data_IF_615862081231
#
_entry.id   IF_615862081231
#
_cell.length_a   1.000
_cell.length_b   1.000
_cell.length_c   1.000
_cell.angle_alpha   90.00
_cell.angle_beta   90.00
_cell.angle_gamma   90.00
#
_symmetry.space_group_name_H-M   'P 1'
#
loop_
_entity.id
_entity.type
_entity.pdbx_description
1 polymer ?
#
# COMPACT_ATOMS: atom_id res chain seq x y z
N UNK A 1 -15.29 44.98 -18.92
CA UNK A 1 -13.85 45.17 -18.16
C UNK A 1 -13.50 43.85 -18.40
N UNK A 2 -12.46 44.09 -19.08
CA UNK A 2 -11.38 42.88 -19.73
C UNK A 2 -10.25 42.82 -18.79
N UNK A 3 -10.06 41.82 -17.82
CA UNK A 3 -8.64 41.82 -17.31
C UNK A 3 -7.55 40.73 -18.08
N UNK A 4 -6.82 42.07 -18.40
CA UNK A 4 -5.31 41.77 -19.12
C UNK A 4 -4.78 41.23 -18.11
N UNK A 5 -4.70 39.37 -18.22
CA UNK A 5 -3.59 38.55 -17.02
C UNK A 5 -1.83 38.65 -18.41
N UNK A 6 -0.96 39.47 -17.33
CA UNK A 6 0.29 39.75 -17.96
C UNK A 6 0.88 38.27 -17.81
N UNK A 7 1.13 37.59 -18.83
CA UNK A 7 2.26 36.76 -18.80
C UNK A 7 3.49 37.11 -18.55
N UNK A 8 3.94 36.98 -17.02
CA UNK A 8 5.73 37.04 -16.52
C UNK A 8 6.04 35.84 -17.54
N UNK A 9 6.89 35.90 -18.45
CA UNK A 9 8.12 34.89 -18.97
C UNK A 9 9.24 35.47 -18.26
N UNK A 10 9.89 33.93 -17.55
CA UNK A 10 10.63 34.12 -16.79
C UNK A 10 11.84 34.11 -17.83
N UNK A 11 13.41 33.94 -18.06
CA UNK A 11 13.93 33.66 -18.81
C UNK A 11 14.48 31.90 -18.51
N UNK A 12 14.08 31.12 -19.42
CA UNK A 12 14.56 29.99 -19.01
C UNK A 12 15.94 29.86 -20.02
N UNK A 13 16.87 30.76 -19.00
CA UNK A 13 18.24 30.94 -19.22
C UNK A 13 19.28 29.77 -18.05
N UNK A 14 19.12 28.65 -18.00
CA UNK A 14 19.55 27.67 -17.60
C UNK A 14 20.86 27.38 -18.67
N UNK A 15 22.00 28.41 -18.63
CA UNK A 15 23.24 27.78 -19.25
C UNK A 15 23.69 26.48 -18.87
N UNK A 16 23.56 24.95 -19.60
CA UNK A 16 24.65 24.55 -19.13
C UNK A 16 25.83 25.05 -19.34
N UNK A 17 26.43 24.68 -18.00
CA UNK A 17 27.71 24.58 -18.17
C UNK A 17 28.46 23.66 -18.40
N UNK A 18 29.26 23.85 -19.50
CA UNK A 18 29.92 22.56 -19.96
C UNK A 18 30.73 21.95 -19.10
N UNK A 19 30.66 20.82 -19.12
CA UNK A 19 30.82 19.56 -18.23
C UNK A 19 32.34 19.80 -17.70
N UNK A 20 33.35 20.62 -18.90
CA UNK A 20 34.75 20.41 -18.58
C UNK A 20 35.15 21.58 -17.67
N UNK A 21 34.38 22.33 -16.61
CA UNK A 21 34.98 23.43 -15.71
C UNK A 21 34.55 23.10 -14.28
N UNK A 22 33.93 21.64 -14.31
CA UNK A 22 33.45 21.14 -12.63
C UNK A 22 34.91 20.70 -12.09
N UNK A 23 35.23 20.73 -10.88
CA UNK A 23 35.97 19.96 -10.03
C UNK A 23 35.72 18.77 -10.02
N UNK A 24 36.72 17.62 -9.21
CA UNK A 24 36.48 16.70 -9.04
C UNK A 24 35.40 15.98 -8.14
N UNK A 25 35.25 16.79 -7.08
CA UNK A 25 34.39 17.34 -5.93
C UNK A 25 33.04 17.83 -6.02
N UNK A 26 33.05 18.58 -7.06
CA UNK A 26 31.66 19.10 -8.02
C UNK A 26 30.96 17.86 -8.28
N UNK A 27 32.30 17.32 -9.03
CA UNK A 27 31.30 16.21 -9.75
C UNK A 27 30.97 15.08 -9.38
N UNK A 28 31.53 14.71 -8.10
CA UNK A 28 30.73 13.53 -6.84
C UNK A 28 30.18 14.57 -6.65
N UNK A 29 30.24 15.17 -5.89
CA UNK A 29 28.49 15.81 -5.26
C UNK A 29 27.51 16.25 -6.16
N UNK A 30 27.52 16.38 -7.49
CA UNK A 30 26.50 16.34 -8.13
C UNK A 30 25.78 14.88 -8.33
N UNK A 31 26.91 13.63 -8.52
CA UNK A 31 26.54 12.33 -8.87
C UNK A 31 25.69 12.12 -7.41
N UNK A 32 26.05 12.42 -6.21
CA UNK A 32 24.80 12.09 -5.10
C UNK A 32 24.24 12.77 -4.74
N UNK A 33 23.92 14.16 -5.36
CA UNK A 33 22.68 14.94 -5.34
C UNK A 33 21.87 14.54 -6.22
N UNK A 34 21.78 13.75 -8.11
CA UNK A 34 21.05 13.13 -8.60
C UNK A 34 21.03 11.95 -8.15
N UNK A 35 21.59 11.13 -7.41
CA UNK A 35 21.32 9.99 -6.92
C UNK A 35 20.00 9.64 -5.73
N UNK A 36 20.09 11.03 -4.66
CA UNK A 36 19.52 11.18 -3.93
C UNK A 36 17.94 11.64 -4.39
N UNK A 37 17.91 12.86 -5.42
CA UNK A 37 16.58 12.90 -6.03
C UNK A 37 15.86 11.81 -6.59
N UNK A 38 17.10 11.30 -7.04
CA UNK A 38 16.07 9.83 -8.23
C UNK A 38 15.61 9.06 -7.09
N UNK A 39 16.20 8.95 -5.93
CA UNK A 39 15.54 7.72 -5.02
C UNK A 39 14.66 8.71 -4.40
N UNK A 40 14.49 9.99 -4.00
CA UNK A 40 13.19 10.38 -3.16
C UNK A 40 11.94 10.40 -4.70
N UNK A 41 12.31 10.52 -5.66
CA UNK A 41 11.21 10.44 -6.84
C UNK A 41 10.69 8.83 -6.84
N UNK A 42 11.55 7.85 -6.60
CA UNK A 42 11.47 6.23 -6.60
C UNK A 42 10.83 6.17 -5.29
N UNK A 43 10.69 6.84 -4.66
CA UNK A 43 9.41 6.48 -3.35
C UNK A 43 8.45 6.94 -3.46
N UNK A 44 8.27 7.97 -3.64
CA UNK A 44 6.92 9.20 -4.44
C UNK A 44 6.34 8.26 -5.23
N UNK A 45 6.87 7.54 -6.32
CA UNK A 45 6.57 6.87 -7.14
C UNK A 45 5.82 5.52 -6.87
N UNK A 46 6.34 4.63 -5.50
CA UNK A 46 5.63 3.21 -5.24
C UNK A 46 4.89 4.22 -4.17
N UNK A 47 4.31 5.70 -3.41
CA UNK A 47 3.51 5.51 -2.81
C UNK A 47 2.26 6.11 -3.50
N UNK A 48 2.59 6.64 -4.68
CA UNK A 48 1.19 6.64 -6.04
C UNK A 48 1.11 5.13 -6.06
N UNK A 49 1.69 4.21 -6.61
CA UNK A 49 1.33 2.90 -6.73
C UNK A 49 0.68 2.45 -6.03
N UNK A 50 0.98 2.02 -4.83
CA UNK A 50 0.15 1.96 -3.53
C UNK A 50 -1.15 2.16 -3.59
N UNK A 51 -1.39 3.91 -3.12
CA UNK A 51 -2.74 4.69 -3.29
C UNK A 51 -3.23 4.35 -4.87
N UNK A 52 -3.08 4.04 -5.99
CA UNK A 52 -3.81 3.55 -6.98
C UNK A 52 -4.27 2.27 -6.89
N UNK A 53 -3.41 1.50 -6.49
CA UNK A 53 -3.73 -0.18 -6.06
C UNK A 53 -4.89 -0.01 -4.69
N UNK A 54 -5.19 0.36 -3.88
CA UNK A 54 -5.80 0.99 -2.85
C UNK A 54 -7.15 1.45 -3.60
N UNK A 55 -6.73 2.71 -4.20
CA UNK A 55 -8.50 3.27 -5.06
C UNK A 55 -8.93 2.24 -6.21
N UNK A 56 -8.14 0.89 -6.28
CA UNK A 56 -8.37 0.24 -7.09
C UNK A 56 -9.83 -1.00 -6.46
N UNK A 57 -9.09 -0.94 -5.19
CA UNK A 57 -10.30 -1.56 -4.52
C UNK A 57 -11.55 -1.02 -3.72
N UNK A 58 -10.80 0.23 -3.49
CA UNK A 58 -12.23 1.22 -2.86
C UNK A 58 -13.54 1.39 -3.79
N UNK A 59 -12.75 2.06 -5.69
CA UNK A 59 -13.79 1.61 -6.35
C UNK A 59 -14.55 0.44 -6.71
N UNK A 60 -14.28 -0.39 -6.68
CA UNK A 60 -14.83 -2.12 -6.68
C UNK A 60 -15.74 -1.82 -5.93
N UNK A 61 -15.65 -1.81 -4.36
CA UNK A 61 -16.32 -1.90 -3.11
C UNK A 61 -17.84 -0.72 -3.72
N UNK A 62 -16.71 0.76 -4.23
CA UNK A 62 -18.09 2.09 -4.07
C UNK A 62 -18.91 1.85 -5.52
N UNK A 63 -18.36 0.54 -6.42
CA UNK A 63 -19.36 0.11 -7.68
C UNK A 63 -20.30 -1.20 -7.24
N UNK A 64 -19.84 -1.66 -6.66
CA UNK A 64 -20.35 -2.98 -5.85
C UNK A 64 -21.89 -2.38 -5.27
N UNK A 65 -21.81 -1.38 -4.52
CA UNK A 65 -22.72 -0.94 -3.31
C UNK A 65 -23.79 -0.01 -4.38
N UNK A 66 -23.25 0.77 -5.33
CA UNK A 66 -24.15 1.59 -6.61
C UNK A 66 -24.82 0.54 -7.27
N UNK A 67 -24.06 -0.30 -7.65
CA UNK A 67 -25.17 -1.65 -7.69
C UNK A 67 -25.91 -2.43 -7.08
N UNK A 68 -25.80 -2.05 -5.69
CA UNK A 68 -26.99 -3.17 -4.72
C UNK A 68 -28.27 -2.02 -4.74
N UNK A 69 -27.43 -0.38 -4.25
CA UNK A 69 -28.40 0.21 -3.95
C UNK A 69 -29.41 0.86 -5.36
N UNK A 70 -29.08 0.39 -6.46
CA UNK A 70 -29.94 0.73 -8.37
C UNK A 70 -31.04 -0.40 -8.11
N UNK A 71 -30.78 -1.47 -8.04
CA UNK A 71 -31.39 -2.52 -7.84
C UNK A 71 -32.54 -2.47 -6.98
N UNK A 72 -32.09 -1.81 -5.48
CA UNK A 72 -32.87 -1.82 -4.60
C UNK A 72 -34.09 -0.59 -5.11
N UNK A 73 -33.52 0.66 -5.68
CA UNK A 73 -34.40 1.52 -6.17
C UNK A 73 -35.37 0.67 -7.04
N UNK A 74 -34.82 0.32 -8.06
CA UNK A 74 -35.52 0.07 -9.01
C UNK A 74 -36.76 -1.30 -8.70
N UNK A 75 -36.35 -1.85 -7.82
CA UNK A 75 -37.42 -2.64 -7.15
C UNK A 75 -38.13 -1.82 -6.61
N UNK A 76 -38.02 -0.90 -5.75
CA UNK A 76 -39.40 -0.11 -5.14
C UNK A 76 -39.64 0.88 -5.85
N UNK A 77 -39.64 1.24 -7.08
CA UNK A 77 -40.00 1.94 -8.10
C UNK A 77 -40.95 1.31 -8.90
N UNK A 78 -41.00 -0.28 -9.24
CA UNK A 78 -41.36 -1.29 -9.83
C UNK A 78 -42.45 -1.14 -8.94
N UNK A 79 -42.53 -1.55 -7.73
CA UNK A 79 -43.59 -2.42 -6.70
C UNK A 79 -44.49 -0.77 -6.78
N UNK A 80 -44.03 0.81 -6.30
CA UNK A 80 -44.83 1.67 -6.20
C UNK A 80 -45.79 2.10 -7.39
N UNK A 81 -45.32 1.39 -8.99
CA UNK A 81 -45.70 1.90 -9.76
C UNK A 81 -47.25 1.05 -9.91
N UNK A 82 -46.71 -0.22 -9.97
CA UNK A 82 -47.68 -1.68 -9.71
C UNK A 82 -48.90 -1.14 -8.85
N UNK A 83 -48.54 -0.59 -7.87
CA UNK A 83 -49.31 -0.10 -6.86
C UNK A 83 -50.56 1.24 -7.17
N UNK A 84 -49.82 2.03 -8.43
CA UNK A 84 -50.18 3.40 -9.13
C UNK A 84 -51.17 2.54 -10.00
N UNK A 85 -50.70 1.47 -10.94
CA UNK A 85 -51.39 0.71 -11.58
C UNK A 85 -52.49 0.12 -11.25
N UNK A 86 -52.56 -0.61 -10.37
CA UNK A 86 -53.62 -1.22 -9.83
C UNK A 86 -54.93 -0.22 -8.75
N UNK A 87 -54.41 0.69 -8.53
CA UNK A 87 -55.37 1.66 -8.48
C UNK A 87 -56.17 2.21 -9.32
N UNK A 88 -55.63 3.04 -10.23
CA UNK A 88 -55.94 3.43 -11.94
C UNK A 88 -57.30 2.68 -12.38
N UNK A 89 -56.55 1.19 -12.60
CA UNK A 89 -57.24 0.43 -12.93
C UNK A 89 -58.78 -0.57 -12.04
N UNK A 90 -58.41 0.34 -10.94
CA UNK A 90 -59.57 -0.19 -9.99
C UNK A 90 -59.65 -1.59 -9.81
N UNK A 91 -58.50 -2.51 -10.05
CA UNK A 91 -57.85 -3.74 -9.15
C UNK A 91 -58.22 -3.92 -7.83
N UNK A 92 -57.89 -3.06 -7.24
CA UNK A 92 -58.09 -2.79 -5.66
C UNK A 92 -59.38 -3.04 -5.39
N UNK A 93 -60.06 -3.97 -4.95
CA UNK A 93 -61.65 -4.27 -4.28
C UNK A 93 -62.47 -2.94 -4.21
N UNK A 94 -62.23 -1.99 -4.44
CA UNK A 94 -62.45 -0.74 -3.83
C UNK A 94 -63.88 -0.04 -4.69
N UNK A 95 -64.49 -0.47 -6.14
CA UNK A 95 -65.04 -0.51 -7.04
C UNK A 95 -66.29 -0.70 -6.65
N UNK A 96 -66.80 -1.70 -5.87
CA UNK A 96 -68.05 -2.30 -5.35
C UNK A 96 -69.09 -1.51 -4.39
N UNK A 97 -68.34 -0.61 -3.43
CA UNK A 97 -68.28 0.12 -2.42
C UNK A 97 -69.47 1.46 -2.07
N UNK A 98 -69.48 1.68 -3.48
CA UNK A 98 -69.73 3.29 -4.21
C UNK A 98 -71.42 3.43 -3.95
N UNK A 99 -72.39 2.80 -3.86
CA UNK A 99 -73.94 2.63 -3.69
C UNK A 99 -74.22 2.30 -2.69
N UNK A 100 -73.97 1.91 -1.72
CA UNK A 100 -74.86 1.86 0.11
C UNK A 100 -74.36 3.08 1.08
N UNK A 101 -75.05 3.97 1.08
CA UNK A 101 -75.14 4.97 2.40
C UNK A 101 -75.39 4.46 3.25
N UNK A 102 -74.60 4.27 4.27
CA UNK A 102 -74.39 3.92 6.25
C UNK A 102 -73.95 4.63 6.43
N UNK A 103 -73.92 5.49 7.80
CA UNK A 103 -72.36 6.65 7.77
C UNK A 103 -71.57 5.92 8.75
N UNK A 104 -71.19 4.91 9.56
CA UNK A 104 -70.51 3.66 9.49
C UNK A 104 -69.46 3.67 8.65
N UNK A 105 -70.03 3.36 7.37
CA UNK A 105 -69.15 2.86 5.78
C UNK A 105 -68.53 4.24 5.58
N UNK A 106 -68.87 5.46 5.83
CA UNK A 106 -68.06 7.17 5.42
C UNK A 106 -67.01 7.17 6.67
N UNK A 107 -67.22 6.60 8.00
CA UNK A 107 -66.00 6.69 8.75
C UNK A 107 -64.65 5.43 8.52
N UNK A 108 -65.63 4.45 8.02
CA UNK A 108 -64.47 3.41 7.69
C UNK A 108 -63.93 4.06 6.42
N UNK A 109 -64.41 4.42 5.50
CA UNK A 109 -63.67 4.91 4.05
C UNK A 109 -63.06 5.64 4.34
N UNK A 110 -63.05 6.59 5.77
CA UNK A 110 -61.95 7.86 5.44
C UNK A 110 -60.94 7.29 6.68
N UNK A 111 -60.94 6.58 7.37
CA UNK A 111 -60.02 5.75 7.92
C UNK A 111 -59.41 5.00 7.17
N UNK A 112 -59.55 3.83 6.35
CA UNK A 112 -59.14 3.55 5.16
C UNK A 112 -58.26 4.33 3.94
N UNK A 113 -58.63 5.67 3.72
CA UNK A 113 -58.20 6.45 3.06
C UNK A 113 -57.06 7.35 3.73
N UNK A 114 -57.31 7.48 5.11
CA UNK A 114 -56.05 8.25 5.60
C UNK A 114 -54.96 6.62 5.93
N UNK A 115 -55.31 5.67 6.49
CA UNK A 115 -54.22 4.49 6.35
C UNK A 115 -53.26 4.33 4.95
N UNK A 116 -54.02 4.44 3.95
CA UNK A 116 -53.82 4.42 2.53
C UNK A 116 -53.30 5.42 2.19
N UNK A 117 -53.55 6.91 2.23
CA UNK A 117 -52.59 8.00 2.27
C UNK A 117 -51.09 8.23 3.11
N UNK A 118 -51.24 7.60 4.38
CA UNK A 118 -50.40 7.52 5.27
C UNK A 118 -49.12 6.42 4.98
N UNK A 119 -49.69 5.03 4.22
CA UNK A 119 -48.64 3.95 3.73
C UNK A 119 -48.02 4.51 2.08
N UNK A 120 -48.44 5.20 1.44
CA UNK A 120 -48.07 5.55 0.26
C UNK A 120 -47.21 7.28 0.66
N UNK A 121 -47.67 7.99 1.66
CA UNK A 121 -46.24 8.79 2.35
C UNK A 121 -45.37 8.13 2.89
N UNK A 122 -45.28 7.45 3.43
CA UNK A 122 -44.03 6.40 4.22
C UNK A 122 -43.32 5.86 2.69
N UNK A 123 -44.21 4.97 2.03
CA UNK A 123 -43.21 4.27 0.77
C UNK A 123 -42.58 5.70 -0.22
N UNK A 124 -42.99 6.92 -0.08
CA UNK A 124 -42.47 7.81 -1.02
C UNK A 124 -41.28 8.30 -0.26
N UNK A 125 -41.11 8.63 1.17
CA UNK A 125 -40.13 8.73 1.72
C UNK A 125 -39.29 7.72 1.34
N UNK A 126 -39.56 6.68 1.67
CA UNK A 126 -38.29 5.55 2.03
C UNK A 126 -37.72 5.30 0.01
N UNK A 127 -38.45 5.63 -1.01
CA UNK A 127 -38.00 6.16 -2.47
C UNK A 127 -37.00 6.93 -2.25
N UNK A 128 -37.56 8.22 -1.62
CA UNK A 128 -36.64 9.48 -1.72
C UNK A 128 -35.67 9.55 -1.09
N UNK A 129 -35.19 8.68 -0.08
CA UNK A 129 -34.01 7.98 0.84
C UNK A 129 -33.43 7.43 -0.03
N UNK A 130 -33.56 6.29 -0.90
CA UNK A 130 -33.00 5.42 -1.66
C UNK A 130 -32.42 5.88 -2.82
N UNK A 131 -33.11 6.83 -3.30
CA UNK A 131 -32.61 7.97 -4.25
C UNK A 131 -31.53 8.61 -3.59
N UNK A 132 -31.52 9.42 -2.91
CA UNK A 132 -30.13 9.91 -2.23
C UNK A 132 -29.62 9.61 -1.46
N UNK A 133 -29.32 7.80 -1.40
CA UNK A 133 -28.08 7.12 -0.90
C UNK A 133 -27.11 7.19 -2.39
N UNK A 134 -28.30 6.45 -2.86
CA UNK A 134 -27.84 6.26 -4.77
C UNK A 134 -27.33 7.43 -5.06
N UNK A 135 -27.70 8.71 -5.03
CA UNK A 135 -27.38 10.13 -5.76
C UNK A 135 -25.29 9.85 -5.10
N UNK A 136 -25.77 9.90 -3.13
CA UNK A 136 -24.26 9.86 -2.84
C UNK A 136 -23.32 8.91 -3.07
N UNK A 137 -23.89 7.66 -3.27
CA UNK A 137 -22.60 6.96 -3.45
C UNK A 137 -22.36 6.86 -5.18
N UNK A 138 -22.93 7.55 -6.37
CA UNK A 138 -22.85 7.91 -7.39
C UNK A 138 -21.41 8.89 -7.11
N UNK A 139 -21.55 10.00 -6.39
CA UNK A 139 -20.98 11.19 -6.06
C UNK A 139 -19.46 10.50 -5.60
N UNK A 140 -19.72 9.68 -4.49
CA UNK A 140 -18.37 9.25 -4.29
C UNK A 140 -17.38 8.27 -5.38
N UNK A 141 -18.48 7.22 -6.02
CA UNK A 141 -17.90 6.62 -6.84
C UNK A 141 -17.04 7.72 -8.10
N UNK A 142 -17.86 8.54 -8.26
CA UNK A 142 -17.40 9.49 -9.15
C UNK A 142 -16.09 10.24 -8.69
N UNK A 143 -16.24 10.99 -7.81
CA UNK A 143 -15.16 11.46 -6.55
C UNK A 143 -13.68 10.18 -6.78
N UNK A 144 -13.91 9.31 -6.40
CA UNK A 144 -12.86 7.86 -6.54
C UNK A 144 -11.95 7.59 -7.50
N UNK A 145 -12.81 7.89 -8.89
CA UNK A 145 -12.42 7.63 -10.51
C UNK A 145 -11.74 8.88 -10.81
N UNK A 146 -11.65 10.27 -10.07
CA UNK A 146 -11.14 11.51 -10.60
C UNK A 146 -9.74 11.27 -9.83
N UNK A 147 -9.99 10.09 -8.65
CA UNK A 147 -8.62 10.60 -7.32
C UNK A 147 -7.96 9.51 -8.46
N UNK A 148 -8.02 8.26 -9.07
CA UNK A 148 -7.55 7.64 -9.44
C UNK A 148 -7.02 7.60 -10.24
N UNK A 149 -7.29 8.62 -11.69
CA UNK A 149 -7.36 9.41 -12.92
C UNK A 149 -5.79 10.55 -12.35
N UNK A 150 -5.85 11.16 -11.04
CA UNK A 150 -4.74 12.10 -10.83
C UNK A 150 -3.79 11.54 -10.51
N UNK A 151 -3.89 10.20 -9.91
CA UNK A 151 -2.81 9.10 -9.41
C UNK A 151 -2.16 9.01 -10.17
N UNK A 152 -2.70 8.00 -11.44
CA UNK A 152 -2.49 7.49 -12.49
C UNK A 152 -1.52 8.77 -13.22
N UNK A 153 -2.24 9.85 -13.50
CA UNK A 153 -0.67 11.02 -14.14
C UNK A 153 0.18 10.94 -13.45
N UNK A 154 -0.02 11.12 -12.32
CA UNK A 154 1.50 11.00 -11.17
C UNK A 154 2.19 10.58 -11.23
N UNK A 155 1.73 8.84 -11.35
CA UNK A 155 2.31 7.85 -11.92
C UNK A 155 3.42 7.83 -13.01
N UNK A 156 2.50 8.34 -14.42
CA UNK A 156 3.42 8.66 -15.31
C UNK A 156 4.56 9.90 -15.35
N UNK A 157 4.18 11.09 -14.72
CA UNK A 157 4.86 11.87 -14.77
C UNK A 157 6.36 11.91 -13.59
N UNK A 158 5.58 10.63 -12.90
CA UNK A 158 7.10 10.58 -11.83
C UNK A 158 7.98 9.93 -12.59
N UNK A 159 7.53 8.62 -13.19
CA UNK A 159 8.30 7.71 -14.44
C UNK A 159 9.21 8.74 -15.20
N UNK A 160 8.72 9.71 -16.24
CA UNK A 160 9.19 10.18 -16.87
C UNK A 160 10.47 10.75 -16.06
N UNK A 161 10.30 11.70 -14.62
CA UNK A 161 11.29 12.21 -14.44
C UNK A 161 12.30 11.54 -14.00
N UNK A 162 12.11 10.02 -13.24
CA UNK A 162 12.86 8.98 -12.90
C UNK A 162 13.91 8.63 -14.03
N UNK A 163 13.55 8.48 -15.40
CA UNK A 163 14.19 7.80 -16.59
C UNK A 163 14.92 9.05 -16.77
N UNK A 164 14.74 10.13 -17.10
CA UNK A 164 15.62 11.60 -16.93
C UNK A 164 16.88 11.28 -15.85
N UNK A 165 16.32 11.13 -14.72
CA UNK A 165 17.55 11.57 -13.74
C UNK A 165 17.99 10.34 -13.71
N UNK A 166 17.73 8.93 -14.58
CA UNK A 166 18.88 8.07 -14.11
C UNK A 166 19.56 8.14 -15.14
N UNK A 167 19.17 8.57 -16.31
CA UNK A 167 20.20 8.85 -17.64
C UNK A 167 20.99 10.15 -17.32
N UNK A 168 20.85 10.67 -16.46
CA UNK A 168 21.75 11.72 -16.07
C UNK A 168 22.96 11.25 -15.32
N UNK A 169 22.38 10.67 -14.32
CA UNK A 169 23.38 9.92 -13.16
C UNK A 169 24.01 8.64 -13.96
N UNK A 170 23.35 8.04 -15.23
CA UNK A 170 24.44 7.18 -16.24
C UNK A 170 25.63 8.26 -16.83
N UNK A 171 25.53 9.06 -17.26
CA UNK A 171 26.15 10.24 -17.66
C UNK A 171 27.20 10.79 -16.65
N UNK A 172 26.87 10.81 -15.49
CA UNK A 172 27.73 11.59 -14.52
C UNK A 172 28.40 10.84 -13.96
N UNK A 173 27.93 8.78 -13.71
CA UNK A 173 28.97 8.17 -13.49
C UNK A 173 30.12 7.80 -14.33
N UNK A 174 29.71 8.02 -15.53
CA UNK A 174 31.17 8.08 -16.75
C UNK A 174 32.15 9.01 -15.89
N UNK A 175 31.98 9.73 -15.45
CA UNK A 175 33.05 10.20 -14.33
C UNK A 175 34.03 10.03 -13.22
N UNK A 176 33.26 8.65 -13.28
CA UNK A 176 34.27 8.21 -11.54
C UNK A 176 35.10 7.04 -12.47
N UNK A 177 35.12 7.02 -13.84
CA UNK A 177 36.21 6.48 -14.50
C UNK A 177 37.60 6.97 -14.39
N UNK A 178 37.86 8.41 -13.85
CA UNK A 178 38.73 9.12 -13.43
C UNK A 178 38.90 8.91 -11.54
N UNK A 179 39.64 8.37 -11.25
CA UNK A 179 40.31 8.45 -10.21
C UNK A 179 40.54 9.13 -8.88
N UNK A 180 40.64 10.45 -9.58
CA UNK A 180 40.42 11.60 -8.61
C UNK A 180 38.62 11.54 -8.25
N UNK A 181 37.83 11.80 -9.30
CA UNK A 181 36.38 11.73 -8.66
C UNK A 181 35.96 10.71 -8.46
N UNK A 182 36.34 8.99 -8.07
CA UNK A 182 36.25 8.75 -7.66
C UNK A 182 36.44 8.30 -5.82
N UNK A 183 37.79 9.08 -5.81
CA UNK A 183 37.66 8.81 -4.51
C UNK A 183 37.11 10.08 -3.66
N UNK A 184 36.83 11.41 -4.04
CA UNK A 184 35.97 12.18 -4.00
C UNK A 184 34.55 11.65 -3.71
N UNK A 185 34.04 11.44 -4.79
CA UNK A 185 32.74 10.40 -4.57
C UNK A 185 32.68 9.40 -2.84
N UNK A 186 33.53 8.25 -3.04
CA UNK A 186 33.87 7.72 -2.08
C UNK A 186 33.93 8.41 -0.51
N UNK A 187 34.50 8.91 -0.65
CA UNK A 187 34.93 10.11 0.79
C UNK A 187 33.73 10.82 1.20
N UNK A 188 32.93 11.24 0.02
CA UNK A 188 31.66 12.05 0.43
C UNK A 188 30.59 11.10 0.97
N UNK A 189 30.54 9.69 -0.27
CA UNK A 189 29.39 8.97 0.43
C UNK A 189 29.81 8.36 1.95
N UNK A 190 31.04 8.01 1.82
CA UNK A 190 31.30 7.13 3.61
C UNK A 190 30.90 8.53 3.99
N UNK A 191 31.30 9.64 4.52
CA UNK A 191 30.05 10.51 5.12
C UNK A 191 29.22 10.82 5.33
N UNK A 192 28.48 10.75 4.40
CA UNK A 192 27.10 10.92 4.18
C UNK A 192 26.25 9.63 4.93
N UNK A 193 26.99 7.88 4.72
CA UNK A 193 26.79 7.16 5.43
C UNK A 193 27.02 7.09 6.72
N UNK A 194 28.09 7.68 7.49
CA UNK A 194 28.41 8.06 8.64
C UNK A 194 27.51 9.15 9.86
N UNK A 195 27.08 10.36 8.78
CA UNK A 195 25.66 11.20 9.29
C UNK A 195 24.72 10.10 9.33
N UNK A 196 24.21 9.24 8.67
CA UNK A 196 22.73 8.69 8.42
C UNK A 196 23.01 7.56 9.55
N UNK A 197 23.95 7.11 10.15
CA UNK A 197 24.39 6.22 11.24
C UNK A 197 23.98 6.86 12.07
N UNK A 198 24.42 8.14 12.07
CA UNK A 198 24.90 8.61 13.54
C UNK A 198 22.83 8.71 13.98
N UNK A 199 22.43 9.67 12.87
CA UNK A 199 20.77 10.05 12.71
C UNK A 199 19.98 8.83 13.05
N UNK A 200 20.13 7.46 12.65
CA UNK A 200 19.59 6.35 12.88
C UNK A 200 19.62 5.85 14.21
N UNK A 201 21.15 5.87 14.92
CA UNK A 201 21.68 5.73 16.07
C UNK A 201 20.77 6.60 17.38
N UNK A 202 21.03 7.65 17.30
CA UNK A 202 19.97 8.85 17.58
C UNK A 202 18.28 8.26 17.98
N UNK A 203 17.96 7.93 16.64
CA UNK A 203 16.55 7.98 16.65
C UNK A 203 16.11 6.52 17.68
N UNK A 204 17.22 5.30 17.41
CA UNK A 204 16.62 4.25 17.76
C UNK A 204 17.05 4.39 19.67
N UNK A 205 17.79 5.29 19.90
CA UNK A 205 18.01 5.57 21.19
C UNK A 205 16.66 6.92 21.97
N UNK A 206 16.09 7.11 21.10
CA UNK A 206 15.04 8.01 21.40
C UNK A 206 14.05 7.26 21.87
N UNK A 207 14.01 5.90 20.84
CA UNK A 207 12.63 5.40 20.73
C UNK A 207 12.37 4.16 21.57
N UNK A 208 13.85 3.53 21.94
CA UNK A 208 13.98 2.96 23.75
C UNK A 208 13.91 3.91 24.60
N UNK A 209 14.19 4.80 24.86
CA UNK A 209 13.90 5.64 25.89
C UNK A 209 12.06 5.86 26.38
N UNK A 210 11.55 6.15 25.20
CA UNK A 210 10.27 6.45 24.96
C UNK A 210 9.45 4.90 26.02
N UNK A 211 10.16 3.73 24.64
CA UNK A 211 9.12 2.45 25.48
C UNK A 211 9.65 2.44 27.24
N UNK A 212 10.61 2.62 27.78
CA UNK A 212 11.22 2.41 28.73
C UNK A 212 10.62 3.65 29.78
N UNK A 213 9.90 4.89 29.13
CA UNK A 213 9.33 5.78 29.79
C UNK A 213 7.78 5.07 30.35
N UNK A 214 7.34 4.48 29.07
CA UNK A 214 5.82 4.05 28.56
C UNK A 214 5.89 2.55 29.71
N UNK A 215 6.62 1.68 29.41
CA UNK A 215 6.73 0.56 30.42
C UNK A 215 6.99 0.69 32.15
N UNK A 216 7.77 2.22 32.39
CA UNK A 216 7.82 2.90 33.98
C UNK A 216 6.22 3.47 34.25
N UNK A 217 5.64 4.14 33.28
CA UNK A 217 4.54 4.61 33.43
C UNK A 217 3.37 3.51 33.52
N UNK A 218 3.31 2.55 33.22
CA UNK A 218 2.36 1.57 32.84
C UNK A 218 2.39 0.67 34.44
N UNK A 219 3.86 0.56 35.29
CA UNK A 219 4.08 -0.36 36.25
C UNK A 219 3.44 0.77 37.87
N UNK A 220 3.21 2.11 37.53
CA UNK A 220 2.52 2.78 38.44
C UNK A 220 1.15 2.72 39.29
N UNK A 221 1.53 1.78 40.38
CA UNK A 221 -0.08 1.04 40.63
C UNK A 221 -1.07 2.25 40.97
N UNK A 222 -1.95 1.81 40.59
CA UNK A 222 -3.54 2.93 40.68
C UNK A 222 -3.40 3.27 42.54
N UNK A 223 -3.45 4.18 42.92
CA UNK A 223 -4.31 4.78 44.23
C UNK A 223 -5.09 3.54 45.04
N UNK A 224 -4.82 3.24 45.68
CA UNK A 224 -5.84 2.24 46.48
C UNK A 224 -6.25 3.13 47.88
N UNK A 225 -7.98 3.40 47.07
CA UNK A 225 -8.71 3.92 48.05
C UNK A 225 -8.49 2.98 49.41
N UNK A 226 -8.37 3.24 50.73
CA UNK A 226 -8.41 2.46 51.71
C UNK A 226 -10.06 2.82 52.05
N UNK A 227 -10.39 1.76 52.63
CA UNK A 227 -11.47 1.75 53.70
C UNK A 227 -12.26 0.09 54.12
N UNK A 228 -12.14 -0.63 54.85
CA UNK A 228 -12.70 -1.75 55.59
C UNK A 228 -11.84 -2.63 56.25
N UNK A 229 -11.62 -2.53 57.24
CA UNK A 229 -11.53 -4.02 58.18
C UNK A 229 -12.16 -5.28 58.24
N UNK A 230 -11.18 -6.02 58.79
CA UNK A 230 -11.12 -7.53 57.95
C UNK A 230 -12.32 -8.27 59.15
N UNK A 231 -13.54 -9.28 58.29
CA UNK A 231 -13.58 -10.69 59.32
C UNK A 231 -13.43 -11.80 58.55
N UNK A 232 -12.69 -12.35 59.33
CA UNK A 232 -12.61 -13.85 58.71
C UNK A 232 -14.00 -14.65 58.89
N UNK A 233 -13.84 -15.67 57.94
CA UNK A 233 -14.37 -16.83 58.60
C UNK A 233 -13.72 -18.41 58.04
N UNK A 234 -13.81 -19.30 59.21
CA UNK A 234 -13.40 -20.38 58.67
C UNK A 234 -13.29 -21.27 57.84
N UNK A 235 -12.94 -22.44 57.45
CA UNK A 235 -12.53 -23.42 56.57
C UNK A 235 -13.75 -24.40 56.84
N UNK A 236 -14.51 -24.61 55.79
CA UNK A 236 -15.67 -25.74 55.40
C UNK A 236 -15.14 -26.92 54.28
N UNK A 237 -15.11 -28.04 54.63
CA UNK A 237 -14.65 -28.92 53.58
C UNK A 237 -15.51 -28.95 52.26
N UNK A 238 -14.85 -29.85 51.36
CA UNK A 238 -15.46 -29.90 50.01
C UNK A 238 -16.47 -31.19 50.14
N UNK A 239 -17.82 -31.56 49.19
CA UNK A 239 -18.34 -32.12 48.77
C UNK A 239 -17.90 -32.66 47.21
N UNK A 240 -18.41 -34.18 47.26
CA UNK A 240 -17.52 -34.56 45.77
C UNK A 240 -18.16 -34.25 44.53
N UNK A 241 -17.33 -34.92 43.80
CA UNK A 241 -17.23 -34.23 42.15
C UNK A 241 -18.33 -34.90 41.61
N UNK A 242 -19.20 -34.33 40.21
CA UNK A 242 -20.00 -34.88 39.58
C UNK A 242 -19.52 -34.77 38.42
N UNK A 243 -19.30 -36.66 37.39
CA UNK A 243 -18.91 -35.65 35.95
C UNK A 243 -19.79 -34.98 35.05
N UNK A 244 -18.64 -34.81 34.22
CA UNK A 244 -19.66 -33.70 32.94
C UNK A 244 -20.18 -34.24 31.85
N UNK A 245 -21.23 -33.71 31.34
CA UNK A 245 -22.17 -34.56 30.22
C UNK A 245 -21.37 -33.56 29.13
N UNK A 246 -20.93 -34.43 28.05
CA UNK A 246 -20.47 -33.22 26.96
C UNK A 246 -21.63 -32.11 26.27
N UNK A 247 -21.28 -30.73 26.49
CA UNK A 247 -21.59 -29.64 26.03
C UNK A 247 -21.17 -29.96 24.34
N UNK A 248 -21.88 -28.94 23.58
CA UNK A 248 -21.47 -28.99 21.91
C UNK A 248 -20.46 -27.70 22.03
N UNK A 249 -19.70 -27.58 20.92
CA UNK A 249 -18.58 -26.44 21.07
C UNK A 249 -19.60 -24.78 20.84
N UNK A 250 -19.28 -24.14 21.19
CA UNK A 250 -19.91 -22.62 20.49
C UNK A 250 -18.52 -22.36 19.53
N UNK A 251 -19.11 -21.75 18.88
CA UNK A 251 -18.55 -21.02 17.52
C UNK A 251 -17.34 -19.96 18.49
N UNK A 252 -15.93 -20.44 17.59
CA UNK A 252 -14.57 -19.92 18.21
C UNK A 252 -14.90 -18.69 17.75
N UNK A 253 -14.61 -17.06 17.95
CA UNK A 253 -14.62 -16.20 18.25
C UNK A 253 -13.16 -15.95 17.38
N UNK A 254 -13.05 -15.49 15.72
CA UNK A 254 -12.15 -15.25 15.48
C UNK A 254 -10.52 -14.19 16.63
N UNK A 255 -9.49 -14.95 16.23
CA UNK A 255 -8.57 -13.73 17.70
C UNK A 255 -8.45 -12.41 16.67
N UNK A 256 -8.62 -11.55 17.44
CA UNK A 256 -8.02 -10.38 17.18
C UNK A 256 -6.81 -9.82 16.39
N UNK A 257 -6.51 -9.28 15.60
CA UNK A 257 -4.76 -9.31 14.76
C UNK A 257 -4.21 -8.85 16.04
N UNK A 258 -3.19 -9.54 16.27
CA UNK A 258 -1.83 -9.18 17.42
C UNK A 258 -1.32 -8.18 16.56
N UNK A 259 -0.69 -7.39 17.65
CA UNK A 259 -0.34 -6.28 17.04
C UNK A 259 1.28 -6.62 16.51
N UNK A 260 1.75 -6.27 15.50
CA UNK A 260 3.25 -6.62 14.79
C UNK A 260 4.33 -6.38 15.70
N UNK A 261 4.88 -7.62 15.73
CA UNK A 261 6.36 -7.34 16.63
C UNK A 261 7.15 -5.92 16.38
N UNK A 262 8.08 -5.57 17.20
CA UNK A 262 8.68 -5.03 17.68
C UNK A 262 9.32 -4.73 15.83
N UNK A 263 9.61 -3.68 15.22
CA UNK A 263 10.82 -3.94 14.28
C UNK A 263 12.04 -3.82 15.14
N UNK A 264 12.85 -5.21 14.49
CA UNK A 264 13.89 -5.63 14.78
C UNK A 264 15.12 -4.85 13.83
N UNK A 265 16.09 -3.92 13.96
CA UNK A 265 16.82 -3.83 13.14
C UNK A 265 17.50 -4.57 12.13
N UNK A 266 16.80 -4.89 10.75
CA UNK A 266 17.15 -6.20 9.90
C UNK A 266 18.71 -6.27 10.54
N UNK A 267 18.63 -7.73 10.24
CA UNK A 267 20.36 -8.10 10.60
C UNK A 267 20.98 -7.81 9.32
N UNK A 268 21.98 -7.05 9.51
CA UNK A 268 23.36 -6.67 8.50
C UNK A 268 23.78 -8.42 8.23
N UNK A 269 23.84 -8.63 6.97
CA UNK A 269 24.09 -10.25 6.62
C UNK A 269 25.63 -9.95 6.50
N UNK A 270 26.09 -10.26 7.05
CA UNK A 270 28.30 -10.68 7.14
C UNK A 270 27.94 -12.08 6.19
N UNK A 271 27.93 -12.06 4.85
CA UNK A 271 27.74 -13.05 4.42
C UNK A 271 29.54 -13.25 3.68
N UNK A 272 30.14 -13.76 3.94
CA UNK A 272 31.33 -13.93 3.55
C UNK A 272 32.55 -13.90 2.60
N UNK A 273 31.91 -13.15 1.79
CA UNK A 273 32.20 -12.53 0.30
C UNK A 273 31.76 -11.35 -0.22
N UNK A 274 31.92 -10.75 -1.15
CA UNK A 274 31.83 -9.64 -1.56
C UNK A 274 29.98 -9.22 -1.95
N UNK A 275 29.45 -8.66 -1.05
CA UNK A 275 27.75 -9.02 -1.54
C UNK A 275 27.92 -7.50 -1.97
N UNK A 276 27.00 -8.06 -4.07
CA UNK A 276 27.36 -6.77 -4.60
C UNK A 276 25.90 -5.89 -5.16
N UNK A 277 25.18 -4.84 -5.29
CA UNK A 277 24.40 -4.17 -5.86
C UNK A 277 23.75 -4.96 -6.96
N UNK A 278 22.36 -5.60 -6.88
CA UNK A 278 21.79 -6.69 -7.36
C UNK A 278 21.19 -5.67 -9.16
N UNK A 279 21.64 -4.77 -9.23
CA UNK A 279 21.48 -3.98 -10.17
C UNK A 279 22.94 -3.04 -10.88
N UNK A 280 22.96 -4.01 -11.63
CA UNK A 280 24.33 -3.51 -12.63
C UNK A 280 24.38 -2.17 -13.17
N UNK A 281 23.50 -1.37 -13.45
CA UNK A 281 23.40 0.42 -13.55
C UNK A 281 22.95 1.19 -12.31
N UNK A 282 22.64 2.32 -13.51
CA UNK A 282 22.14 3.67 -12.52
C UNK A 282 20.32 3.26 -11.80
N UNK A 283 19.94 3.35 -10.53
CA UNK A 283 19.32 2.87 -10.15
C UNK A 283 18.61 3.40 -9.05
N UNK A 284 17.39 3.99 -8.91
CA UNK A 284 16.89 4.66 -7.60
C UNK A 284 16.03 4.06 -7.19
N UNK A 285 15.67 4.41 -5.55
CA UNK A 285 14.85 3.26 -4.47
C UNK A 285 14.32 4.14 -3.33
N UNK A 286 13.42 3.83 -2.76
CA UNK A 286 13.12 3.77 -1.36
C UNK A 286 13.00 2.92 -0.28
N UNK A 287 12.55 2.97 0.90
CA UNK A 287 12.25 1.77 1.68
C UNK A 287 10.53 1.94 1.62
N UNK A 288 10.08 1.09 0.70
CA UNK A 288 8.52 0.64 0.67
C UNK A 288 8.17 -0.75 1.63
N UNK A 289 9.55 -1.20 2.20
CA UNK A 289 8.97 -2.41 2.84
C UNK A 289 7.97 -2.38 3.92
N UNK A 290 6.78 -3.43 3.76
CA UNK A 290 5.60 -3.58 4.19
C UNK A 290 4.40 -2.64 4.15
N UNK A 291 4.98 -1.99 3.05
CA UNK A 291 3.21 -1.03 2.46
C UNK A 291 2.63 -2.02 1.84
N UNK A 292 1.27 -1.86 2.25
CA UNK A 292 0.29 -2.73 2.55
C UNK A 292 0.44 -2.70 0.48
N UNK A 293 -0.67 -4.45 0.26
CA UNK A 293 -0.90 -4.51 -1.12
C UNK A 293 -2.40 -4.98 -0.87
N UNK A 294 -2.94 -4.75 -2.41
CA UNK A 294 -4.31 -5.70 -2.42
C UNK A 294 -4.56 -6.91 -2.40
N UNK A 295 -5.66 -7.52 -0.89
CA UNK A 295 -5.71 -9.20 -0.84
C UNK A 295 -5.08 -8.67 0.49
N UNK A 296 -4.76 -8.04 1.28
CA UNK A 296 -4.34 -7.98 2.78
C UNK A 296 -2.95 -8.18 2.30
N UNK A 297 -1.99 -8.44 1.63
CA UNK A 297 -0.40 -8.66 1.50
C UNK A 297 0.44 -7.13 2.04
N UNK A 298 1.76 -7.96 2.41
CA UNK A 298 2.40 -6.50 2.54
C UNK A 298 3.53 -6.80 1.51
N UNK A 299 4.09 -5.40 1.58
CA UNK A 299 5.35 -5.67 -0.12
C UNK A 299 6.39 -6.26 0.65
N UNK A 300 7.40 -7.55 0.34
CA UNK A 300 8.10 -8.05 0.94
C UNK A 300 9.59 -7.51 0.61
N UNK A 301 9.56 -6.71 -0.17
CA UNK A 301 11.12 -6.44 -0.85
C UNK A 301 11.37 -4.93 -0.89
N UNK A 302 12.20 -4.27 -1.85
CA UNK A 302 12.46 -2.98 -2.02
C UNK A 302 12.60 -3.30 -3.79
N UNK A 303 11.50 -1.85 -4.25
CA UNK A 303 11.71 -1.91 -5.60
C UNK A 303 12.59 -0.85 -6.00
N UNK A 304 13.69 -1.31 -6.88
CA UNK A 304 14.57 -0.99 -7.82
C UNK A 304 14.37 0.49 -9.13
N UNK A 305 14.18 1.48 -9.05
CA UNK A 305 13.88 1.49 -10.49
C UNK A 305 15.01 1.64 -11.23
N UNK A 306 15.30 1.23 -12.47
CA UNK A 306 16.43 1.03 -13.28
C UNK A 306 15.71 1.32 -14.80
N UNK A 307 16.23 1.50 -15.94
CA UNK A 307 16.31 1.48 -17.40
C UNK A 307 16.07 0.08 -17.66
N UNK A 308 14.90 0.00 -18.39
CA UNK A 308 14.48 -1.20 -18.92
C UNK A 308 15.86 -2.08 -19.66
N UNK A 309 15.85 -3.03 -19.50
CA UNK A 309 17.29 -3.77 -20.20
C UNK A 309 18.40 -3.76 -19.15
N UNK A 310 18.47 -2.90 -18.14
CA UNK A 310 19.94 -2.46 -17.29
C UNK A 310 20.15 -4.28 -16.59
N UNK A 311 21.47 -4.72 -16.22
CA UNK A 311 21.50 -5.79 -16.25
C UNK A 311 21.54 -6.22 -14.69
N UNK A 312 20.69 -7.53 -14.16
CA UNK A 312 21.00 -7.95 -13.06
C UNK A 312 21.82 -8.71 -12.77
N UNK A 313 22.55 -8.74 -11.33
CA UNK A 313 23.43 -9.60 -11.33
C UNK A 313 23.07 -10.31 -10.27
N UNK A 314 23.89 -11.42 -9.74
CA UNK A 314 24.10 -12.26 -8.56
C UNK A 314 24.54 -11.64 -7.53
N UNK A 315 23.84 -11.17 -5.94
CA UNK A 315 24.67 -10.30 -5.00
C UNK A 315 25.73 -11.39 -5.00
N UNK A 316 25.45 -12.10 -4.67
CA UNK A 316 26.42 -13.34 -4.16
C UNK A 316 26.94 -14.75 -5.22
N UNK A 317 27.92 -15.50 -5.13
CA UNK A 317 27.52 -16.53 -5.52
C UNK A 317 26.51 -17.69 -5.59
N UNK A 318 26.14 -18.63 -6.01
CA UNK A 318 25.04 -19.51 -5.63
C UNK A 318 24.72 -20.46 -6.78
N UNK A 319 23.15 -20.53 -6.57
CA UNK A 319 22.91 -21.44 -7.69
C UNK A 319 21.34 -20.91 -8.16
N UNK A 320 21.13 -20.44 -9.37
CA UNK A 320 19.99 -19.47 -10.03
C UNK A 320 18.42 -20.42 -10.47
N UNK A 321 17.42 -20.25 -9.82
CA UNK A 321 16.65 -20.85 -10.42
C UNK A 321 15.75 -19.84 -10.86
N UNK A 322 15.09 -20.03 -12.49
CA UNK A 322 14.69 -19.22 -13.44
C UNK A 322 12.89 -19.66 -13.43
N UNK A 323 12.12 -19.10 -13.05
CA UNK A 323 10.63 -19.24 -13.17
C UNK A 323 9.89 -17.78 -13.54
N UNK A 324 8.60 -18.38 -14.16
CA UNK A 324 7.54 -17.34 -14.02
C UNK A 324 6.19 -17.37 -13.02
N UNK A 325 5.40 -16.46 -12.64
CA UNK A 325 4.59 -16.36 -11.61
C UNK A 325 3.47 -15.27 -11.96
N UNK A 326 2.81 -15.19 -11.78
CA UNK A 326 1.19 -13.81 -12.19
C UNK A 326 2.03 -12.78 -11.60
N UNK A 327 2.52 -12.83 -10.23
CA UNK A 327 2.98 -11.62 -9.82
C UNK A 327 4.30 -11.09 -9.89
N UNK A 328 5.73 -11.94 -9.74
CA UNK A 328 6.31 -11.56 -10.23
C UNK A 328 6.84 -11.61 -11.97
N UNK A 329 6.01 -11.96 -12.46
CA UNK A 329 5.97 -12.34 -14.06
C UNK A 329 8.20 -13.15 -14.09
N UNK A 330 8.58 -12.97 -14.87
CA UNK A 330 9.77 -13.43 -15.24
C UNK A 330 10.61 -13.30 -14.12
N UNK A 331 11.09 -14.28 -13.05
CA UNK A 331 11.63 -14.06 -11.49
C UNK A 331 12.85 -14.81 -11.55
N UNK A 332 13.74 -14.69 -10.98
CA UNK A 332 15.25 -15.58 -10.76
C UNK A 332 15.12 -16.04 -8.88
N UNK A 333 14.94 -16.60 -8.53
CA UNK A 333 15.65 -17.89 -7.52
C UNK A 333 17.34 -17.28 -6.69
N UNK A 334 18.01 -16.73 -6.18
CA UNK A 334 19.56 -17.18 -6.11
C UNK A 334 19.37 -17.93 -4.93
N UNK A 335 19.83 -19.10 -4.97
CA UNK A 335 20.18 -20.04 -3.72
C UNK A 335 21.98 -19.57 -3.06
N UNK A 336 22.17 -18.23 -2.08
CA UNK A 336 23.21 -17.88 -2.55
C UNK A 336 24.05 -19.08 -1.51
N UNK A 337 25.85 -19.22 -1.44
CA UNK A 337 26.35 -20.24 -0.68
C UNK A 337 26.40 -19.42 0.29
N UNK A 338 26.39 -18.10 1.20
CA UNK A 338 25.96 -17.68 2.37
C UNK A 338 24.90 -18.36 2.86
N UNK A 339 24.34 -19.26 2.12
CA UNK A 339 23.00 -20.12 3.35
C UNK A 339 21.69 -19.21 3.23
N UNK A 340 21.34 -17.65 2.38
CA UNK A 340 20.46 -17.52 1.98
C UNK A 340 20.02 -17.26 0.81
N UNK A 341 18.63 -16.89 0.40
CA UNK A 341 18.02 -16.51 -0.74
C UNK A 341 17.55 -15.51 -1.40
N UNK A 342 17.68 -15.36 -2.52
CA UNK A 342 17.09 -13.19 -2.85
C UNK A 342 16.29 -14.03 -3.63
N UNK A 343 15.40 -13.16 -4.17
CA UNK A 343 14.66 -12.95 -4.74
C UNK A 343 14.61 -11.78 -6.07
N UNK A 344 14.73 -12.13 -6.92
CA UNK A 344 14.61 -10.98 -7.80
C UNK A 344 13.39 -10.96 -9.23
N UNK A 345 12.52 -10.13 -9.43
CA UNK A 345 11.17 -9.98 -9.89
C UNK A 345 10.98 -8.93 -10.92
N UNK A 346 9.98 -9.16 -11.80
CA UNK A 346 10.11 -8.38 -13.26
C UNK A 346 11.08 -7.87 -14.10
N UNK A 347 11.90 -9.24 -14.20
CA UNK A 347 12.81 -9.31 -15.29
C UNK A 347 12.08 -8.88 -16.87
N UNK A 348 12.95 -8.33 -17.57
CA UNK A 348 12.36 -8.40 -19.14
C UNK A 348 12.71 -10.14 -19.64
N UNK A 349 14.18 -10.31 -19.51
CA UNK A 349 14.26 -11.47 -19.91
C UNK A 349 15.63 -12.33 -18.97
N UNK A 350 15.55 -13.24 -18.52
CA UNK A 350 17.20 -14.01 -17.91
C UNK A 350 17.83 -13.74 -19.28
N UNK A 351 19.31 -14.36 -18.23
CA UNK A 351 20.73 -13.91 -18.82
C UNK A 351 20.64 -16.01 -18.79
N UNK A 352 20.97 -16.53 -19.68
CA UNK A 352 21.27 -18.36 -19.86
C UNK A 352 19.80 -18.99 -19.58
N UNK A 353 20.26 -19.88 -18.35
CA UNK A 353 18.98 -20.79 -17.94
C UNK A 353 19.60 -21.08 -16.16
N UNK A 354 19.07 -21.99 -15.46
CA UNK A 354 19.20 -22.08 -13.92
C UNK A 354 20.75 -22.84 -13.84
N UNK A 355 21.39 -22.09 -13.00
CA UNK A 355 22.70 -22.70 -13.37
C UNK A 355 23.63 -22.28 -11.82
N UNK A 356 24.55 -22.69 -11.64
CA UNK A 356 25.59 -21.95 -10.42
C UNK A 356 25.90 -20.67 -11.38
N UNK A 357 26.16 -19.93 -10.48
CA UNK A 357 26.41 -18.39 -11.01
C UNK A 357 27.75 -17.92 -9.95
N UNK A 358 28.68 -16.96 -10.60
CA UNK A 358 29.90 -16.26 -9.39
C UNK A 358 28.82 -15.02 -9.08
N UNK A 359 29.60 -14.40 -7.83
CA UNK A 359 29.12 -12.66 -7.47
C UNK A 359 29.12 -12.24 -8.64
N UNK A 360 28.20 -10.93 -9.00
CA UNK A 360 28.23 -10.47 -10.16
C UNK A 360 27.81 -10.54 -11.63
N UNK A 361 27.73 -12.44 -11.44
CA UNK A 361 27.69 -12.97 -13.06
C UNK A 361 25.87 -12.37 -13.10
N UNK A 362 25.87 -11.74 -14.58
CA UNK A 362 24.18 -11.60 -14.88
C UNK A 362 23.68 -12.81 -15.17
N UNK A 363 22.21 -12.75 -14.69
CA UNK A 363 21.39 -13.25 -14.42
C UNK A 363 20.16 -13.07 -14.65
N UNK A 364 20.03 -11.81 -15.48
CA UNK A 364 18.79 -11.11 -16.11
C UNK A 364 18.92 -10.10 -16.44
N UNK A 365 17.65 -9.43 -16.94
CA UNK A 365 17.60 -7.97 -17.20
C UNK A 365 16.07 -6.96 -16.48
N UNK A 366 16.25 -6.08 -15.72
CA UNK A 366 15.27 -5.18 -15.45
C UNK A 366 14.20 -5.08 -17.05
N UNK A 367 13.05 -5.24 -16.37
CA UNK A 367 11.59 -5.24 -17.20
C UNK A 367 10.45 -4.60 -16.49
N UNK A 368 9.11 -5.14 -16.72
CA UNK A 368 8.33 -5.33 -16.10
C UNK A 368 7.43 -5.64 -16.31
N UNK A 369 7.65 -7.22 -16.19
CA UNK A 369 6.62 -8.41 -16.29
C UNK A 369 5.93 -8.38 -14.87
N UNK A 370 4.79 -9.73 -15.70
CA UNK A 370 3.77 -9.72 -14.31
C UNK A 370 3.10 -8.50 -13.15
N UNK A 371 2.90 -8.32 -12.36
CA UNK A 371 1.89 -7.52 -12.22
C UNK A 371 2.64 -6.21 -11.60
N UNK A 372 3.01 -5.47 -12.38
CA UNK A 372 3.68 -3.94 -11.97
C UNK A 372 3.74 -3.20 -13.60
N UNK A 373 3.68 -1.89 -13.67
CA UNK A 373 3.45 -0.65 -14.67
C UNK A 373 4.56 -0.01 -15.18
N UNK A 374 5.60 -0.27 -14.39
CA UNK A 374 6.92 0.13 -14.43
C UNK A 374 8.24 -0.42 -14.65
N UNK A 375 9.16 -0.09 -15.33
CA UNK A 375 10.65 -0.79 -15.36
C UNK A 375 11.52 -0.41 -14.24
N UNK A 376 11.57 -1.66 -13.42
CA UNK A 376 12.03 -1.99 -12.52
C UNK A 376 12.47 -3.52 -11.69
N UNK A 377 13.37 -3.36 -10.69
CA UNK A 377 13.95 -4.81 -9.79
C UNK A 377 12.78 -4.84 -8.44
N UNK A 378 11.87 -5.91 -8.46
CA UNK A 378 11.55 -5.81 -7.14
C UNK A 378 12.74 -7.16 -6.14
N UNK A 379 12.91 -6.90 -5.08
CA UNK A 379 14.29 -7.33 -4.69
C UNK A 379 13.86 -8.08 -3.22
N UNK A 380 13.80 -9.33 -3.23
CA UNK A 380 13.83 -9.82 -1.39
C UNK A 380 15.29 -10.25 -1.35
N UNK A 381 15.27 -10.58 0.05
CA UNK A 381 16.25 -10.96 0.39
C UNK A 381 15.94 -12.21 1.99
N UNK A 382 15.34 -13.22 1.90
CA UNK A 382 15.79 -14.48 2.79
C UNK A 382 16.03 -15.15 3.62
N UNK A 383 16.60 -15.03 5.09
CA UNK A 383 17.42 -15.34 5.80
C UNK A 383 17.27 -16.51 5.80
N UNK A 384 18.68 -17.66 5.72
CA UNK A 384 18.47 -19.33 5.79
C UNK A 384 17.38 -19.77 4.73
N UNK A 385 17.07 -18.96 3.70
CA UNK A 385 15.80 -19.46 2.93
C UNK A 385 14.28 -19.57 3.76
N UNK A 386 14.10 -18.57 4.79
CA UNK A 386 13.05 -18.31 5.48
C UNK A 386 11.93 -17.01 5.18
N UNK A 387 11.33 -16.53 5.90
CA UNK A 387 10.51 -15.40 5.81
C UNK A 387 11.50 -14.40 5.08
N UNK A 388 11.19 -13.21 4.49
CA UNK A 388 11.28 -12.28 3.78
C UNK A 388 11.91 -11.02 5.00
N UNK A 389 12.97 -10.81 5.13
CA UNK A 389 13.00 -9.33 5.62
C UNK A 389 13.29 -7.83 5.12
N UNK A 390 12.92 -7.00 5.90
CA UNK A 390 13.40 -5.34 4.80
C UNK A 390 14.94 -5.18 4.26
N UNK A 391 15.21 -5.86 2.63
CA UNK A 391 16.13 -5.57 2.17
C UNK A 391 16.98 -4.28 1.71
N UNK A 392 16.06 -3.38 2.22
CA UNK A 392 16.21 -2.01 1.99
C UNK A 392 17.79 -1.34 2.90
N UNK A 393 17.77 -1.63 4.21
CA UNK A 393 18.95 -1.19 5.18
C UNK A 393 20.28 -1.80 3.96
N UNK A 394 20.36 -3.38 3.74
CA UNK A 394 21.24 -3.54 3.11
C UNK A 394 21.54 -3.16 1.76
N UNK A 395 20.32 -3.35 1.00
CA UNK A 395 20.76 -2.81 -0.67
C UNK A 395 21.28 -1.37 -0.36
N UNK A 396 20.94 -0.17 0.12
CA UNK A 396 21.73 1.09 0.37
C UNK A 396 22.95 1.04 0.90
N UNK A 397 23.69 0.06 1.98
CA UNK A 397 24.96 0.08 1.41
C UNK A 397 25.77 -0.37 0.37
N UNK A 398 25.16 -1.17 -0.75
CA UNK A 398 25.89 -1.62 -1.82
C UNK A 398 25.82 -1.14 -3.06
N UNK A 399 24.66 -0.22 -2.88
CA UNK A 399 23.98 0.44 -3.97
C UNK A 399 23.80 2.28 -3.81
#
# INVERSE_FOLDING_TARGET
MVLVVAAWALPVGSAAASDSDLSSAQVAAEILRVQSKADETAQRWAEAQQRSEDLAEEIRTAQAKVSETSARYDKLQAGFTQIAVDRFTGRAGATNMLLGGNPDEEMQRDALRSFAIDATAGDLDTVGAVQNDLESERAHLDALNEENTQVIDDLAASQVRIDAQLTELADLREHLKNEEVKREYEAQLAEQRLVAARAAAERDAKAAAEQKANAAAAATPAPVRGGGSPQSPTPTSPPPASSPTPSSPAPVAEPAPEPSPPTQPAPVIDGGGPWLCPVAGPNAFGDTWGAPRPGGRSHQGVDMMSPFGTPLVAVVAGNVTMKTNALGGNVVWLSGDDGDKYYYAHLSSWEGSSRTVSAGEVIGYVGATGNTSANHLHFEIHPGGGSAVNPYPTVRQFC
#
